data_IF_973541013392
#
_entry.id   IF_973541013392
#
_cell.length_a   1.000
_cell.length_b   1.000
_cell.length_c   1.000
_cell.angle_alpha   90.00
_cell.angle_beta   90.00
_cell.angle_gamma   90.00
#
_symmetry.space_group_name_H-M   'P 1'
#
loop_
_entity.id
_entity.type
_entity.pdbx_description
1 polymer ?
#
# COMPACT_ATOMS: atom_id res chain seq x y z
N UNK A 1 -11.66 -46.50 45.00
CA UNK A 1 -12.41 -46.12 43.41
C UNK A 1 -11.80 -44.99 42.75
N UNK A 2 -10.62 -44.61 42.27
CA UNK A 2 -10.26 -43.57 41.74
C UNK A 2 -10.98 -42.94 40.53
N UNK A 3 -11.44 -41.78 40.64
CA UNK A 3 -12.21 -41.10 39.69
C UNK A 3 -11.54 -40.50 38.65
N UNK A 4 -11.85 -40.60 37.11
CA UNK A 4 -10.91 -40.76 36.22
C UNK A 4 -10.72 -38.86 35.59
N UNK A 5 -9.67 -38.88 35.69
CA UNK A 5 -8.75 -37.70 35.15
C UNK A 5 -9.27 -37.12 33.48
N UNK A 6 -9.74 -38.27 32.00
CA UNK A 6 -9.69 -38.54 31.25
C UNK A 6 -10.79 -37.29 30.97
N UNK A 7 -11.74 -36.93 31.57
CA UNK A 7 -12.90 -36.32 31.31
C UNK A 7 -12.77 -34.86 31.24
N UNK A 8 -11.83 -34.61 32.68
CA UNK A 8 -11.61 -32.97 32.26
C UNK A 8 -10.18 -32.19 31.95
N UNK A 9 -9.50 -33.98 31.00
CA UNK A 9 -8.31 -33.30 30.29
C UNK A 9 -9.17 -33.17 28.81
N UNK A 10 -10.04 -33.80 28.52
CA UNK A 10 -10.74 -33.71 26.83
C UNK A 10 -11.87 -32.44 27.03
N UNK A 11 -12.48 -32.55 28.10
CA UNK A 11 -13.32 -30.96 27.95
C UNK A 11 -12.22 -29.46 28.01
N UNK A 12 -10.64 -29.68 28.82
CA UNK A 12 -10.21 -28.33 28.35
C UNK A 12 -9.51 -28.30 27.46
N UNK A 13 -8.84 -29.36 26.64
CA UNK A 13 -8.86 -29.41 25.17
C UNK A 13 -9.51 -29.27 24.25
N UNK A 14 -10.73 -29.38 24.40
CA UNK A 14 -11.85 -28.80 23.52
C UNK A 14 -12.18 -27.17 24.16
N UNK A 15 -11.94 -26.66 25.17
CA UNK A 15 -12.16 -25.17 25.28
C UNK A 15 -10.80 -24.59 24.80
N UNK A 16 -9.71 -25.09 24.56
CA UNK A 16 -8.34 -24.33 24.23
C UNK A 16 -8.87 -24.53 22.35
N UNK A 17 -8.97 -25.47 22.12
CA UNK A 17 -9.54 -25.50 20.46
C UNK A 17 -10.15 -24.65 20.04
N UNK A 18 -11.50 -24.36 20.77
CA UNK A 18 -12.71 -23.62 20.34
C UNK A 18 -12.20 -22.03 20.57
N UNK A 19 -11.12 -21.62 21.33
CA UNK A 19 -10.38 -20.27 21.84
C UNK A 19 -9.40 -19.97 21.17
N UNK A 20 -8.84 -21.26 20.12
CA UNK A 20 -7.80 -21.10 19.52
C UNK A 20 -8.43 -20.24 18.03
N UNK A 21 -9.68 -21.09 17.74
CA UNK A 21 -10.49 -20.34 16.73
C UNK A 21 -11.34 -19.42 16.48
N UNK A 22 -11.26 -18.62 17.75
CA UNK A 22 -11.32 -17.17 17.86
C UNK A 22 -10.66 -16.11 17.86
N UNK A 23 -9.44 -16.07 17.94
CA UNK A 23 -8.40 -15.08 17.51
C UNK A 23 -8.71 -14.20 16.34
N UNK A 24 -9.48 -13.28 17.01
CA UNK A 24 -10.08 -12.23 16.12
C UNK A 24 -9.10 -11.07 15.97
N UNK A 25 -8.89 -11.41 14.21
CA UNK A 25 -7.83 -10.81 13.33
C UNK A 25 -8.46 -9.24 13.57
N UNK A 26 -7.25 -8.47 14.05
CA UNK A 26 -7.50 -7.12 14.43
C UNK A 26 -8.26 -6.29 12.59
N UNK A 27 -9.02 -5.69 13.10
CA UNK A 27 -9.79 -4.98 11.62
C UNK A 27 -8.80 -4.44 11.04
N UNK A 28 -8.94 -4.58 9.67
CA UNK A 28 -7.82 -3.92 8.89
C UNK A 28 -8.41 -2.35 8.48
N UNK A 29 -8.11 -1.35 8.95
CA UNK A 29 -8.66 -0.11 9.04
C UNK A 29 -8.80 0.41 7.80
N UNK A 30 -8.05 0.25 6.88
CA UNK A 30 -8.42 0.39 5.53
C UNK A 30 -8.54 -0.23 4.60
N UNK A 31 -9.47 -1.66 4.38
CA UNK A 31 -9.97 -2.41 4.12
C UNK A 31 -10.99 -1.82 3.10
N UNK A 32 -11.33 -1.87 1.64
CA UNK A 32 -12.53 -0.80 0.97
C UNK A 32 -12.05 0.46 0.41
N UNK A 33 -10.78 1.04 0.94
CA UNK A 33 -10.22 2.23 0.82
C UNK A 33 -10.54 2.30 -0.41
N UNK A 34 -10.08 3.00 -1.86
CA UNK A 34 -9.77 3.37 -2.81
C UNK A 34 -8.33 3.59 -3.09
N UNK A 35 -7.44 3.08 -3.86
CA UNK A 35 -6.24 3.29 -4.10
C UNK A 35 -6.21 3.73 -5.81
N UNK A 36 -5.94 5.33 -6.47
CA UNK A 36 -5.51 5.18 -6.98
C UNK A 36 -3.87 5.28 -7.78
N UNK A 37 -3.35 4.59 -8.91
CA UNK A 37 -2.10 4.59 -9.16
C UNK A 37 -1.70 5.34 -10.58
N UNK A 38 -0.37 5.77 -10.55
CA UNK A 38 -0.14 6.75 -11.88
C UNK A 38 1.51 6.12 -11.92
N UNK A 39 1.76 5.45 -13.55
CA UNK A 39 3.11 4.93 -13.70
C UNK A 39 3.35 5.56 -14.60
N UNK A 40 5.16 5.98 -14.37
CA UNK A 40 5.83 6.04 -15.26
C UNK A 40 6.95 5.34 -15.51
N UNK A 41 7.12 4.56 -16.90
CA UNK A 41 8.08 3.53 -17.37
C UNK A 41 9.19 4.03 -18.21
N UNK A 42 10.54 3.57 -18.05
CA UNK A 42 11.56 4.16 -19.31
C UNK A 42 12.50 2.58 -19.28
N UNK A 43 13.17 2.62 -20.29
CA UNK A 43 13.49 0.94 -20.67
C UNK A 43 15.01 1.18 -21.20
N UNK A 44 15.18 2.51 -21.25
CA UNK A 44 17.29 2.92 -21.00
C UNK A 44 17.62 2.88 -19.48
N UNK A 45 18.96 2.83 -19.36
CA UNK A 45 19.37 2.30 -18.31
C UNK A 45 19.87 3.49 -17.67
N UNK A 46 19.25 5.34 -18.34
CA UNK A 46 19.60 6.11 -17.80
C UNK A 46 18.64 6.87 -17.19
N UNK A 47 16.96 6.36 -17.72
CA UNK A 47 16.05 6.49 -17.42
C UNK A 47 15.40 7.73 -18.26
N UNK A 48 15.72 8.31 -19.20
CA UNK A 48 15.68 9.06 -19.96
C UNK A 48 14.25 8.62 -20.90
N UNK A 49 14.18 8.20 -21.89
CA UNK A 49 13.25 6.91 -22.65
C UNK A 49 12.50 6.88 -22.11
N UNK A 50 11.09 7.83 -22.13
CA UNK A 50 9.66 7.61 -21.40
C UNK A 50 9.19 6.33 -22.47
N UNK A 51 8.64 5.09 -22.26
CA UNK A 51 7.56 4.91 -22.75
C UNK A 51 6.52 4.38 -22.22
N UNK A 52 5.89 5.02 -20.77
CA UNK A 52 5.08 5.75 -20.74
C UNK A 52 5.01 5.99 -19.55
N UNK A 53 4.18 7.68 -19.76
CA UNK A 53 4.40 9.04 -19.01
C UNK A 53 2.65 8.90 -18.21
N UNK A 54 3.32 9.09 -16.81
CA UNK A 54 1.92 9.37 -15.76
C UNK A 54 0.83 8.38 -16.50
N UNK A 55 1.03 7.71 -16.72
CA UNK A 55 -0.34 6.62 -17.60
C UNK A 55 -1.46 6.07 -15.78
N UNK A 56 -2.32 6.31 -15.91
CA UNK A 56 -3.51 6.26 -15.30
C UNK A 56 -3.16 4.68 -15.30
N UNK A 57 -3.51 3.65 -13.76
CA UNK A 57 -3.90 2.82 -13.49
C UNK A 57 -5.10 2.43 -13.50
N UNK A 58 -5.80 0.79 -13.46
CA UNK A 58 -7.46 1.04 -13.20
C UNK A 58 -7.14 1.04 -11.63
N UNK A 59 -8.37 1.63 -10.78
CA UNK A 59 -7.74 1.74 -9.33
C UNK A 59 -8.48 0.50 -9.32
N UNK A 60 -8.23 -0.05 -7.61
CA UNK A 60 -8.16 -1.11 -6.60
C UNK A 60 -8.27 -0.77 -5.53
N UNK A 61 -8.73 -1.38 -4.39
CA UNK A 61 -9.07 -0.96 -2.88
C UNK A 61 -7.94 -1.75 -2.12
N UNK A 62 -7.81 -1.67 -1.13
CA UNK A 62 -7.27 -1.97 0.15
C UNK A 62 -8.06 -3.79 0.34
N UNK A 63 -7.51 -5.08 0.49
CA UNK A 63 -8.51 -5.75 1.33
C UNK A 63 -7.89 -6.29 2.57
N UNK A 64 -8.99 -6.57 3.28
CA UNK A 64 -8.21 -7.71 4.65
C UNK A 64 -7.48 -8.39 4.15
N UNK A 65 -6.57 -8.71 5.59
CA UNK A 65 -5.58 -9.77 5.41
C UNK A 65 -4.36 -9.61 5.87
N UNK A 66 -3.83 -10.76 6.27
CA UNK A 66 -2.54 -10.39 6.69
C UNK A 66 -0.94 -10.71 5.86
N UNK A 67 -1.34 -9.59 4.84
CA UNK A 67 -0.18 -9.70 4.01
C UNK A 67 -0.21 -10.36 2.36
N UNK A 68 0.20 -9.86 1.30
CA UNK A 68 0.46 -10.41 0.19
C UNK A 68 1.42 -11.11 0.06
N UNK A 69 1.78 -12.16 -0.37
CA UNK A 69 2.63 -13.32 -1.26
C UNK A 69 4.10 -12.53 -1.38
N UNK A 70 4.33 -11.40 -2.10
CA UNK A 70 5.16 -10.44 -2.06
C UNK A 70 5.88 -9.36 -0.67
N UNK A 71 6.55 -8.71 -1.19
CA UNK A 71 6.98 -8.16 -0.25
C UNK A 71 6.09 -7.25 0.56
N UNK A 72 6.04 -6.81 1.95
CA UNK A 72 5.04 -5.75 2.34
C UNK A 72 5.86 -4.88 3.10
N UNK A 73 5.63 -3.16 2.81
CA UNK A 73 5.48 -2.45 2.52
C UNK A 73 4.51 -1.89 3.90
N UNK A 74 4.80 -0.81 5.16
CA UNK A 74 4.00 -0.72 5.97
C UNK A 74 4.31 0.32 6.22
N UNK A 75 3.14 1.58 6.27
CA UNK A 75 3.35 2.62 7.00
C UNK A 75 3.14 2.75 8.50
N UNK A 76 4.27 3.49 9.34
CA UNK A 76 3.89 4.00 11.05
C UNK A 76 3.18 5.25 10.81
N UNK A 77 2.51 5.37 10.95
CA UNK A 77 1.84 7.05 11.37
C UNK A 77 1.85 7.69 12.89
N UNK A 78 3.02 6.77 13.67
CA UNK A 78 3.30 7.74 15.02
C UNK A 78 5.06 8.34 14.30
N UNK A 79 5.46 7.77 13.22
CA UNK A 79 6.76 8.40 12.86
C UNK A 79 6.76 9.43 12.39
N UNK A 80 7.17 10.48 12.32
CA UNK A 80 7.05 11.84 11.65
C UNK A 80 7.91 12.11 11.34
N UNK A 81 7.82 12.66 10.00
CA UNK A 81 9.29 13.32 9.49
C UNK A 81 8.55 14.96 8.72
N UNK A 82 9.23 15.59 7.82
CA UNK A 82 9.65 17.06 7.76
C UNK A 82 7.90 17.32 6.88
N UNK A 83 7.45 18.49 7.15
CA UNK A 83 5.95 18.79 6.96
C UNK A 83 6.75 19.37 4.67
N UNK A 84 5.75 18.41 3.79
CA UNK A 84 5.91 18.35 2.32
C UNK A 84 5.27 20.14 1.99
N UNK A 85 6.08 21.06 1.35
CA UNK A 85 5.70 22.17 1.18
C UNK A 85 5.19 22.21 -0.10
N UNK A 86 5.68 21.33 -0.81
CA UNK A 86 5.27 21.49 -2.39
C UNK A 86 6.14 20.95 -3.19
N UNK A 87 6.10 20.43 -4.62
CA UNK A 87 6.95 20.55 -5.70
C UNK A 87 6.42 21.54 -7.07
N UNK A 88 7.75 21.42 -7.92
CA UNK A 88 7.22 22.73 -8.56
C UNK A 88 8.73 22.60 -9.75
N UNK A 89 8.48 23.63 -10.66
CA UNK A 89 9.81 23.50 -11.36
C UNK A 89 10.25 25.09 -11.56
N UNK A 90 11.39 25.75 -12.43
CA UNK A 90 11.87 26.81 -12.59
C UNK A 90 11.34 27.84 -14.25
N UNK A 91 10.31 28.73 -14.22
CA UNK A 91 9.92 29.12 -14.70
C UNK A 91 10.95 30.22 -15.36
N UNK A 92 11.78 30.09 -16.47
CA UNK A 92 13.02 30.92 -16.25
C UNK A 92 12.22 31.71 -17.91
N UNK A 93 13.42 32.46 -18.56
CA UNK A 93 13.55 33.11 -19.82
C UNK A 93 13.05 32.70 -20.44
N UNK A 94 14.57 31.38 -20.73
CA UNK A 94 14.77 30.09 -22.15
C UNK A 94 13.07 28.96 -21.74
N UNK A 95 12.26 29.00 -20.37
CA UNK A 95 11.54 28.36 -20.59
C UNK A 95 10.36 28.65 -21.26
N UNK A 96 9.79 30.37 -20.93
CA UNK A 96 8.57 31.03 -21.42
C UNK A 96 9.66 31.27 -23.04
N UNK A 97 10.58 31.09 -23.49
CA UNK A 97 10.58 31.48 -25.56
C UNK A 97 10.57 29.85 -25.98
N UNK A 98 11.12 28.87 -25.30
CA UNK A 98 10.60 27.33 -25.63
C UNK A 98 9.35 26.89 -25.29
N UNK A 99 8.44 27.60 -24.54
CA UNK A 99 7.03 27.53 -24.47
C UNK A 99 6.85 28.39 -25.41
N UNK A 100 6.36 29.47 -25.82
CA UNK A 100 6.28 30.27 -26.55
C UNK A 100 6.19 30.15 -28.36
N UNK A 101 7.95 29.31 -28.50
CA UNK A 101 7.94 28.80 -29.60
C UNK A 101 8.01 27.17 -30.45
N UNK A 102 7.22 26.76 -29.15
CA UNK A 102 6.98 25.04 -29.24
C UNK A 102 5.52 24.85 -29.95
N UNK A 103 5.40 25.99 -29.85
CA UNK A 103 3.64 25.67 -30.17
C UNK A 103 2.61 24.30 -28.85
N UNK A 104 3.41 24.44 -28.20
CA UNK A 104 2.64 23.71 -26.71
C UNK A 104 1.60 24.03 -26.05
N UNK A 105 1.64 25.36 -26.13
CA UNK A 105 0.43 26.39 -25.82
C UNK A 105 -0.57 26.59 -26.99
N UNK A 106 -0.64 26.12 -27.90
CA UNK A 106 -1.95 26.75 -29.21
C UNK A 106 -2.77 25.91 -29.05
#
# INVERSE_FOLDING_TARGET
MRRTPHALRLLLAGVLSAAGFTAAVPPAHAAGEQVTAWLTTTDDAAGRHVTRGLQAQTPFAFQSGTGGGGENITVDENTRYQTFTGGGASFTDTAAWLMNSSGALS
#
